data_IF_408999205305
#
_entry.id   IF_408999205305
#
_cell.length_a   1.000
_cell.length_b   1.000
_cell.length_c   1.000
_cell.angle_alpha   90.00
_cell.angle_beta   90.00
_cell.angle_gamma   90.00
#
_symmetry.space_group_name_H-M   'P 1'
#
loop_
_entity.id
_entity.type
_entity.pdbx_description
1 polymer ?
#
# COMPACT_ATOMS: atom_id res chain seq x y z
N UNK A 1 -15.54 44.29 -49.28
CA UNK A 1 -16.19 43.20 -48.53
C UNK A 1 -14.63 42.56 -48.01
N UNK A 2 -15.20 42.61 -46.34
CA UNK A 2 -13.72 42.73 -45.74
C UNK A 2 -14.42 41.91 -44.33
N UNK A 3 -14.38 40.35 -44.30
CA UNK A 3 -15.01 39.86 -43.33
C UNK A 3 -13.31 39.36 -42.62
N UNK A 4 -13.92 40.28 -41.11
CA UNK A 4 -12.93 40.15 -40.64
C UNK A 4 -13.57 39.03 -39.29
N UNK A 5 -12.34 37.85 -39.68
CA UNK A 5 -12.93 36.65 -38.34
C UNK A 5 -12.59 36.64 -37.42
N UNK A 6 -13.03 37.34 -36.06
CA UNK A 6 -12.80 37.24 -35.00
C UNK A 6 -12.37 35.79 -34.48
N UNK A 7 -11.49 35.25 -34.26
CA UNK A 7 -11.31 33.78 -33.67
C UNK A 7 -11.49 34.03 -32.64
N UNK A 8 -12.07 33.69 -31.85
CA UNK A 8 -12.73 33.67 -30.15
C UNK A 8 -11.73 32.49 -29.93
N UNK A 9 -10.57 32.22 -29.10
CA UNK A 9 -9.24 31.83 -28.60
C UNK A 9 -10.38 31.49 -27.28
N UNK A 10 -11.16 30.49 -26.96
CA UNK A 10 -11.37 30.22 -25.97
C UNK A 10 -9.97 29.79 -25.01
N UNK A 11 -9.61 30.40 -24.16
CA UNK A 11 -8.50 29.61 -23.01
C UNK A 11 -9.48 28.59 -22.13
N UNK A 12 -9.37 27.96 -22.52
CA UNK A 12 -9.69 26.67 -21.62
C UNK A 12 -8.21 27.10 -20.56
N UNK A 13 -8.72 27.54 -19.48
CA UNK A 13 -7.76 27.28 -18.20
C UNK A 13 -8.42 25.92 -17.78
N UNK A 14 -7.29 25.17 -17.95
CA UNK A 14 -7.78 24.27 -16.94
C UNK A 14 -7.37 24.38 -15.72
N UNK A 15 -8.16 24.48 -15.08
CA UNK A 15 -8.19 25.13 -13.31
C UNK A 15 -7.68 23.77 -13.22
N UNK A 16 -6.56 23.71 -12.63
CA UNK A 16 -6.10 22.53 -11.54
C UNK A 16 -6.52 22.31 -10.33
N UNK A 17 -7.14 22.23 -10.10
CA UNK A 17 -8.23 21.93 -8.87
C UNK A 17 -7.01 21.30 -8.14
N UNK A 18 -6.08 22.30 -7.41
CA UNK A 18 -4.94 21.95 -6.48
C UNK A 18 -5.81 21.22 -5.63
N UNK A 19 -5.30 19.67 -5.76
CA UNK A 19 -6.39 18.86 -4.13
C UNK A 19 -5.02 19.07 -3.49
N UNK A 20 -4.80 20.53 -2.49
CA UNK A 20 -3.99 20.50 -1.15
C UNK A 20 -5.04 20.43 -0.30
N UNK A 21 -5.80 19.25 -0.04
CA UNK A 21 -6.64 18.56 1.08
C UNK A 21 -5.30 18.26 1.97
N UNK A 22 -4.81 18.92 3.29
CA UNK A 22 -4.05 17.94 3.80
C UNK A 22 -4.51 16.42 4.18
N UNK A 23 -3.44 15.65 3.23
CA UNK A 23 -3.69 14.05 2.92
C UNK A 23 -2.95 13.69 4.23
N UNK A 24 -3.80 13.71 5.24
CA UNK A 24 -3.16 12.54 7.11
C UNK A 24 -3.41 11.01 6.46
N UNK A 25 -1.90 10.71 6.78
CA UNK A 25 -1.80 9.09 6.27
C UNK A 25 -2.78 7.98 6.95
N UNK A 26 -3.16 8.59 8.30
CA UNK A 26 -4.33 7.92 8.78
C UNK A 26 -5.73 7.44 7.96
N UNK A 27 -5.87 8.28 7.37
CA UNK A 27 -7.15 8.52 6.46
C UNK A 27 -7.14 7.21 5.32
N UNK A 28 -6.04 6.88 4.81
CA UNK A 28 -5.54 5.17 4.31
C UNK A 28 -5.27 4.34 4.81
N UNK A 29 -5.94 3.65 5.78
CA UNK A 29 -6.24 2.44 6.71
C UNK A 29 -7.55 2.69 7.48
N UNK A 30 -8.07 1.31 7.61
CA UNK A 30 -9.18 1.09 7.83
C UNK A 30 -9.02 0.84 9.47
N UNK A 31 -9.87 1.27 10.41
CA UNK A 31 -9.73 0.21 11.91
C UNK A 31 -11.00 -0.10 12.11
N UNK A 32 -11.55 -0.33 10.88
CA UNK A 32 -13.19 -0.90 11.64
C UNK A 32 -13.28 -2.79 12.26
N UNK A 33 -12.80 -3.02 13.06
CA UNK A 33 -13.18 -4.57 13.61
C UNK A 33 -14.42 -5.17 12.97
N UNK A 34 -13.57 -5.78 12.64
CA UNK A 34 -14.36 -7.32 11.61
C UNK A 34 -14.20 -7.24 9.80
N UNK A 35 -13.80 -5.80 9.94
CA UNK A 35 -13.30 -5.74 8.14
C UNK A 35 -12.77 -6.89 7.74
N UNK A 36 -13.24 -7.17 6.34
CA UNK A 36 -12.31 -8.68 5.66
C UNK A 36 -11.99 -7.74 4.44
N UNK A 37 -10.53 -8.21 4.39
CA UNK A 37 -10.20 -7.53 2.93
C UNK A 37 -9.66 -8.98 2.15
N UNK A 38 -9.94 -9.62 0.15
CA UNK A 38 -9.45 -10.17 -0.14
C UNK A 38 -8.83 -9.79 -1.25
N UNK A 39 -7.68 -10.12 -1.45
CA UNK A 39 -6.50 -10.09 -3.31
C UNK A 39 -6.50 -11.42 -3.36
N UNK A 40 -6.37 -10.70 -4.58
CA UNK A 40 -5.54 -11.86 -5.95
C UNK A 40 -4.57 -11.94 -5.98
N UNK A 41 -3.42 -12.48 -6.28
CA UNK A 41 -2.27 -12.34 -6.99
C UNK A 41 -1.80 -13.02 -8.22
N UNK A 42 -1.59 -12.17 -8.96
CA UNK A 42 -1.16 -12.46 -10.03
C UNK A 42 0.39 -12.54 -10.82
N UNK A 43 0.67 -13.29 -11.29
CA UNK A 43 2.07 -12.91 -11.81
C UNK A 43 2.10 -11.92 -12.84
N UNK A 44 3.29 -11.87 -13.79
CA UNK A 44 3.89 -11.00 -14.37
C UNK A 44 3.16 -11.40 -15.71
N UNK A 45 2.19 -12.38 -15.72
CA UNK A 45 1.66 -13.37 -17.16
C UNK A 45 0.24 -13.07 -16.81
N UNK A 46 -0.29 -12.62 -15.55
CA UNK A 46 -1.48 -12.23 -15.44
C UNK A 46 -2.46 -13.27 -14.82
N UNK A 47 -1.63 -14.83 -14.26
CA UNK A 47 -2.07 -16.16 -14.07
C UNK A 47 -2.06 -16.28 -12.56
N UNK A 48 -3.09 -16.05 -11.84
CA UNK A 48 -3.64 -16.63 -10.86
C UNK A 48 -2.73 -17.33 -9.84
N UNK A 49 -1.54 -17.32 -8.86
CA UNK A 49 -0.71 -17.56 -8.12
C UNK A 49 -1.48 -18.20 -6.94
N UNK A 50 -2.06 -17.04 -5.99
CA UNK A 50 -2.61 -17.38 -4.51
C UNK A 50 -3.83 -16.45 -4.52
N UNK A 51 -4.80 -16.36 -3.37
CA UNK A 51 -5.34 -15.21 -2.62
C UNK A 51 -4.93 -15.01 -0.88
N UNK A 52 -5.18 -14.01 -0.53
CA UNK A 52 -5.01 -13.09 0.47
C UNK A 52 -5.85 -12.73 1.12
N UNK A 53 -5.80 -12.94 2.05
CA UNK A 53 -7.38 -12.83 3.00
C UNK A 53 -6.93 -12.02 4.15
N UNK A 54 -7.21 -10.83 4.75
CA UNK A 54 -6.42 -10.27 6.11
C UNK A 54 -7.73 -9.50 6.78
N UNK A 55 -7.93 -9.41 8.24
CA UNK A 55 -8.82 -9.81 8.55
C UNK A 55 -8.47 -8.45 10.08
N UNK A 56 -9.12 -7.07 10.44
CA UNK A 56 -9.06 -6.53 11.25
C UNK A 56 -9.67 -7.33 12.63
N UNK A 57 -8.98 -8.02 13.12
CA UNK A 57 -8.94 -8.51 14.26
C UNK A 57 -9.87 -7.98 15.34
N UNK A 58 -9.34 -6.61 15.97
CA UNK A 58 -9.37 -5.91 17.12
C UNK A 58 -8.25 -4.23 16.90
N UNK A 59 -9.37 -3.68 17.65
CA UNK A 59 -8.58 -2.23 17.92
C UNK A 59 -8.68 -1.85 19.73
N UNK A 60 -7.91 -0.91 19.70
CA UNK A 60 -7.89 -0.35 20.91
C UNK A 60 -9.19 0.53 21.02
N UNK A 61 -9.45 1.05 22.41
CA UNK A 61 -10.82 2.45 22.41
C UNK A 61 -10.36 2.89 21.35
N UNK A 62 -9.45 3.79 21.57
CA UNK A 62 -9.43 4.91 20.77
C UNK A 62 -8.90 4.83 19.35
N UNK A 63 -8.64 3.62 19.09
CA UNK A 63 -8.35 3.52 17.76
C UNK A 63 -6.98 3.23 17.06
N UNK A 64 -5.95 3.72 18.09
CA UNK A 64 -4.36 4.00 17.81
C UNK A 64 -4.11 2.53 17.71
N UNK A 65 -4.39 1.32 18.41
CA UNK A 65 -3.45 0.12 17.60
C UNK A 65 -4.49 -0.38 17.41
N UNK A 66 -4.19 -1.15 16.19
CA UNK A 66 -5.47 -2.27 15.44
C UNK A 66 -4.23 -3.30 15.28
N UNK A 67 -5.15 -4.88 15.12
CA UNK A 67 -4.39 -6.30 14.79
C UNK A 67 -5.46 -6.46 13.89
N UNK A 68 -4.16 -7.32 13.18
CA UNK A 68 -4.90 -7.76 11.65
C UNK A 68 -4.27 -9.17 11.66
N UNK A 69 -4.73 -9.94 10.98
CA UNK A 69 -4.41 -11.45 10.57
C UNK A 69 -4.23 -11.62 9.19
N UNK A 70 -3.54 -12.00 8.37
CA UNK A 70 -3.49 -12.26 7.16
C UNK A 70 -3.36 -13.76 6.92
N UNK A 71 -4.01 -14.59 6.02
CA UNK A 71 -3.97 -16.09 5.67
C UNK A 71 -3.96 -15.74 3.76
N UNK A 72 -3.28 -17.05 3.45
CA UNK A 72 -3.02 -17.27 2.36
C UNK A 72 -4.02 -18.40 1.74
N UNK A 73 -4.58 -18.76 0.72
CA UNK A 73 -5.28 -19.23 0.05
C UNK A 73 -4.81 -20.16 -1.17
N UNK A 74 -4.73 -21.03 -1.40
CA UNK A 74 -4.42 -21.34 -2.87
C UNK A 74 -5.19 -20.92 -3.88
N UNK A 75 -4.52 -21.36 -5.21
CA UNK A 75 -5.38 -20.82 -6.42
C UNK A 75 -6.94 -21.42 -6.30
N UNK A 76 -7.19 -21.92 -5.65
CA UNK A 76 -8.57 -22.70 -5.26
C UNK A 76 -9.61 -22.36 -4.13
N UNK A 77 -8.63 -21.09 -3.83
CA UNK A 77 -9.15 -20.69 -2.36
C UNK A 77 -9.55 -21.34 -1.53
N UNK A 78 -8.76 -22.37 -1.07
CA UNK A 78 -8.67 -23.06 0.11
C UNK A 78 -7.33 -22.48 0.99
N UNK A 79 -7.83 -23.10 2.17
CA UNK A 79 -6.51 -22.27 2.95
C UNK A 79 -5.38 -23.01 3.18
N UNK A 80 -4.72 -22.45 2.84
CA UNK A 80 -2.95 -23.10 3.34
C UNK A 80 -2.89 -22.97 4.55
N UNK A 81 -2.51 -24.19 5.06
CA UNK A 81 -1.93 -24.25 6.70
C UNK A 81 -0.46 -23.80 7.01
N UNK A 82 -0.28 -23.12 8.16
CA UNK A 82 0.79 -21.98 7.97
C UNK A 82 0.94 -21.21 7.40
N UNK A 83 0.25 -20.78 7.41
CA UNK A 83 0.45 -18.86 6.49
C UNK A 83 -0.47 -18.42 6.82
N UNK A 84 -0.78 -18.01 8.39
CA UNK A 84 -1.06 -17.45 9.05
C UNK A 84 -0.45 -16.15 9.47
N UNK A 85 -0.20 -14.87 9.14
CA UNK A 85 0.82 -13.89 10.11
C UNK A 85 -0.09 -12.40 10.62
N UNK A 86 0.25 -12.25 11.60
CA UNK A 86 -0.20 -11.78 12.85
C UNK A 86 0.46 -10.18 12.70
N UNK A 87 -0.15 -9.09 12.44
CA UNK A 87 0.58 -7.59 12.39
C UNK A 87 -0.42 -6.83 13.06
N UNK A 88 -0.10 -5.82 13.04
CA UNK A 88 -0.73 -4.53 13.72
C UNK A 88 0.12 -3.18 13.22
N UNK A 89 -1.12 -2.45 12.99
CA UNK A 89 -1.04 -0.89 12.72
C UNK A 89 -1.11 -0.15 14.04
N UNK A 90 0.16 0.71 14.46
CA UNK A 90 0.11 1.68 15.17
C UNK A 90 0.14 2.67 15.15
N UNK A 91 -0.53 3.84 14.91
CA UNK A 91 -0.80 5.23 14.81
C UNK A 91 -0.67 5.96 16.21
N UNK A 92 0.76 6.60 15.99
CA UNK A 92 1.49 7.50 16.87
C UNK A 92 -0.07 9.11 17.43
N UNK A 93 1.16 9.46 18.63
CA UNK A 93 0.63 10.59 18.92
C UNK A 93 0.71 11.72 17.78
N UNK A 94 1.77 11.58 16.72
CA UNK A 94 1.81 12.68 16.04
C UNK A 94 0.87 12.72 14.54
N UNK A 95 0.58 11.39 14.89
CA UNK A 95 -0.35 11.15 13.47
C UNK A 95 0.08 10.01 12.47
N UNK A 96 1.80 9.57 12.52
CA UNK A 96 2.17 8.89 11.59
C UNK A 96 1.75 7.07 12.14
N UNK A 97 1.67 6.68 11.53
CA UNK A 97 1.53 4.97 11.10
C UNK A 97 2.35 3.96 11.05
N UNK A 98 2.79 3.16 11.86
CA UNK A 98 3.98 2.63 11.96
C UNK A 98 3.19 0.57 11.89
N UNK A 99 3.76 -0.13 11.25
CA UNK A 99 3.18 -1.59 11.02
C UNK A 99 4.21 -2.35 12.37
N UNK A 100 3.66 -2.91 12.83
CA UNK A 100 4.39 -3.60 14.28
C UNK A 100 4.06 -5.33 14.39
N UNK A 101 5.19 -6.08 14.32
CA UNK A 101 5.07 -7.27 14.34
C UNK A 101 4.74 -7.64 15.96
N UNK A 102 3.45 -8.47 16.43
CA UNK A 102 3.66 -8.79 17.35
C UNK A 102 5.16 -10.03 17.96
N UNK A 103 5.54 -9.27 18.92
CA UNK A 103 6.94 -9.70 19.60
C UNK A 103 8.15 -9.15 19.16
N UNK A 104 8.05 -8.40 18.25
CA UNK A 104 9.04 -7.86 17.74
C UNK A 104 9.16 -6.81 17.89
N UNK A 105 10.58 -6.07 18.47
CA UNK A 105 10.74 -4.70 19.00
C UNK A 105 10.85 -3.76 17.17
N UNK A 106 10.39 -4.75 16.24
CA UNK A 106 10.80 -4.06 14.82
C UNK A 106 9.31 -3.54 14.09
N UNK A 107 9.76 -2.01 13.72
CA UNK A 107 8.68 -1.12 13.43
C UNK A 107 9.06 -0.83 12.31
N UNK A 108 8.41 -0.66 11.40
CA UNK A 108 7.86 0.13 9.99
C UNK A 108 7.52 1.39 9.69
N UNK A 109 7.29 1.93 9.53
CA UNK A 109 6.59 3.66 9.33
C UNK A 109 6.05 3.08 7.99
N UNK A 110 4.94 3.28 8.04
CA UNK A 110 3.96 3.04 6.74
C UNK A 110 3.72 4.04 6.08
N UNK A 111 2.58 5.19 6.89
CA UNK A 111 2.53 6.36 6.33
C UNK A 111 3.12 7.32 7.53
N UNK A 112 3.80 8.83 7.08
CA UNK A 112 3.63 9.89 7.76
C UNK A 112 2.45 10.66 8.22
N UNK A 113 2.12 11.54 9.45
CA UNK A 113 1.54 12.25 9.77
C UNK A 113 0.44 13.01 8.26
N UNK A 114 1.11 13.61 8.06
CA UNK A 114 0.76 14.04 6.35
C UNK A 114 1.76 13.83 5.67
N UNK A 115 0.93 13.26 4.41
CA UNK A 115 1.36 13.11 3.31
C UNK A 115 2.07 14.09 2.54
N UNK A 116 3.27 14.09 2.00
CA UNK A 116 4.14 14.96 1.29
C UNK A 116 4.48 14.39 -0.29
N UNK A 117 4.21 14.84 -1.38
CA UNK A 117 4.67 14.15 -2.77
C UNK A 117 5.98 14.60 -2.94
N UNK A 118 6.58 13.75 -3.24
CA UNK A 118 8.26 13.65 -4.44
C UNK A 118 9.37 13.76 -2.89
N UNK A 119 8.78 13.58 -1.34
CA UNK A 119 10.31 13.55 -0.63
C UNK A 119 10.20 12.00 -0.26
N UNK A 120 11.53 11.56 -0.74
CA UNK A 120 12.14 10.06 0.10
C UNK A 120 12.58 9.95 0.91
N UNK A 121 11.55 9.17 2.26
CA UNK A 121 12.50 8.91 3.27
C UNK A 121 13.14 7.27 3.04
N UNK A 122 13.41 7.81 4.21
CA UNK A 122 15.14 6.64 4.22
C UNK A 122 15.20 6.22 5.97
N UNK A 123 14.71 4.39 5.74
CA UNK A 123 15.09 4.09 6.82
C UNK A 123 16.36 2.98 6.91
N UNK A 124 16.93 3.15 7.93
CA UNK A 124 17.76 1.53 8.04
C UNK A 124 18.06 1.38 9.37
N UNK A 125 17.35 -0.15 9.34
CA UNK A 125 17.49 -0.88 10.85
C UNK A 125 18.75 -2.06 10.42
N UNK A 126 19.30 -2.27 12.04
CA UNK A 126 19.43 -3.78 12.18
C UNK A 126 18.56 -4.70 13.01
N UNK A 127 18.21 -5.52 12.77
CA UNK A 127 17.27 -6.65 12.94
C UNK A 127 17.81 -7.75 13.53
N UNK A 128 18.70 -8.58 14.63
CA UNK A 128 19.93 -9.57 14.82
C UNK A 128 20.67 -9.14 13.84
N UNK A 129 20.51 -10.48 12.79
CA UNK A 129 21.50 -10.84 11.64
C UNK A 129 20.81 -10.20 10.57
N UNK A 130 20.10 -9.21 10.30
CA UNK A 130 19.70 -8.73 9.28
C UNK A 130 20.08 -6.94 9.46
N UNK A 131 20.97 -6.74 7.90
CA UNK A 131 20.72 -5.41 7.69
C UNK A 131 19.56 -4.93 6.44
N UNK A 132 18.53 -4.14 7.19
CA UNK A 132 17.57 -3.64 6.31
C UNK A 132 17.68 -1.96 6.05
N UNK A 133 17.79 -2.09 4.84
CA UNK A 133 17.58 -0.84 4.35
C UNK A 133 16.31 -0.21 2.88
N UNK A 134 15.41 0.52 3.70
CA UNK A 134 14.25 0.87 3.18
C UNK A 134 13.73 2.60 2.42
N UNK A 135 13.28 2.22 1.66
CA UNK A 135 13.28 4.16 0.62
C UNK A 135 11.57 3.86 0.17
N UNK A 136 11.20 5.41 0.99
CA UNK A 136 9.72 5.32 0.51
C UNK A 136 9.59 6.86 0.16
N UNK A 137 8.83 6.52 -1.14
CA UNK A 137 7.92 8.12 -1.91
C UNK A 137 6.77 7.37 -1.86
N UNK A 138 6.30 9.45 -1.81
CA UNK A 138 4.72 9.13 -2.26
C UNK A 138 4.61 10.18 -3.30
N UNK A 139 4.37 9.45 -4.35
CA UNK A 139 4.47 10.03 -5.69
C UNK A 139 3.87 10.51 -6.32
N UNK A 140 2.36 10.56 -6.08
CA UNK A 140 0.83 11.50 -6.44
C UNK A 140 -0.51 10.86 -5.74
N UNK A 141 -1.12 12.14 -5.87
CA UNK A 141 -2.31 11.97 -5.33
C UNK A 141 -3.46 11.19 -6.98
N UNK A 142 -4.02 10.53 -6.96
CA UNK A 142 -4.92 9.34 -7.75
C UNK A 142 -6.44 9.83 -7.17
N UNK A 143 -7.27 10.84 -8.22
CA UNK A 143 -8.40 11.47 -7.90
C UNK A 143 -9.31 9.79 -7.54
N UNK A 144 -9.11 8.89 -9.32
CA UNK A 144 -9.94 7.81 -9.23
C UNK A 144 -8.78 6.67 -9.40
N UNK A 145 -9.25 5.33 -9.61
CA UNK A 145 -8.69 4.06 -9.79
C UNK A 145 -10.06 3.28 -9.70
N UNK A 146 -9.56 2.26 -11.35
CA UNK A 146 -10.37 1.48 -11.07
C UNK A 146 -9.84 0.28 -10.73
N UNK A 147 -10.02 -0.75 -9.68
CA UNK A 147 -9.27 -1.81 -9.56
C UNK A 147 -10.44 -2.97 -9.15
N UNK A 148 -10.29 -3.89 -10.27
CA UNK A 148 -10.76 -5.19 -10.25
C UNK A 148 -12.34 -5.12 -10.38
N UNK A 149 -12.66 -4.10 -11.52
CA UNK A 149 -14.14 -3.20 -12.21
C UNK A 149 -14.67 -2.73 -10.88
N UNK A 150 -14.23 -2.03 -9.64
CA UNK A 150 -14.36 -0.97 -8.79
C UNK A 150 -13.84 -0.27 -8.48
N UNK A 151 -14.71 1.47 -8.65
CA UNK A 151 -14.13 2.72 -8.91
C UNK A 151 -13.65 2.94 -7.40
N UNK A 152 -12.38 3.18 -7.15
CA UNK A 152 -12.16 3.32 -5.82
C UNK A 152 -11.92 5.48 -5.78
N UNK A 153 -11.48 5.85 -4.91
CA UNK A 153 -11.57 7.41 -4.68
C UNK A 153 -10.32 7.65 -3.97
N UNK A 154 -9.96 8.94 -4.06
CA UNK A 154 -9.01 9.64 -2.99
C UNK A 154 -8.00 8.44 -2.96
N UNK A 155 -7.26 8.31 -3.72
CA UNK A 155 -5.84 7.10 -3.91
C UNK A 155 -4.63 7.99 -3.98
N UNK A 156 -3.63 7.16 -3.10
CA UNK A 156 -1.99 7.20 -3.36
C UNK A 156 -1.26 6.74 -3.73
N UNK A 157 -0.23 7.36 -4.04
CA UNK A 157 0.57 6.25 -4.86
C UNK A 157 2.11 6.28 -3.97
N UNK A 158 2.46 5.21 -3.33
CA UNK A 158 3.32 5.02 -2.60
C UNK A 158 4.81 4.07 -3.37
N UNK A 159 5.52 4.22 -3.74
CA UNK A 159 6.91 3.46 -4.05
C UNK A 159 7.78 3.33 -3.09
N UNK A 160 8.04 1.91 -2.71
CA UNK A 160 9.08 1.39 -1.75
C UNK A 160 9.97 0.45 -1.97
N UNK A 161 11.43 0.79 -1.72
CA UNK A 161 12.47 -0.29 -2.21
C UNK A 161 12.87 -0.41 -0.82
N UNK A 162 13.28 -1.83 -0.66
CA UNK A 162 14.19 -2.41 0.15
C UNK A 162 15.32 -3.51 -0.40
N UNK A 163 16.06 -2.76 0.81
CA UNK A 163 16.79 -4.30 0.43
C UNK A 163 17.40 -4.51 1.97
N UNK A 164 17.30 -6.02 2.19
CA UNK A 164 17.43 -6.64 3.39
C UNK A 164 18.76 -7.93 2.97
N UNK A 165 20.00 -7.57 3.49
CA UNK A 165 20.97 -8.30 4.00
C UNK A 165 20.79 -9.59 4.90
N UNK A 166 20.89 -10.53 4.95
CA UNK A 166 21.01 -11.26 5.96
C UNK A 166 22.15 -13.08 5.60
N UNK A 167 23.22 -12.83 6.12
CA UNK A 167 24.05 -13.57 6.19
C UNK A 167 24.98 -13.38 4.90
N UNK A 168 24.73 -14.45 3.48
CA UNK A 168 25.10 -14.61 2.11
C UNK A 168 24.09 -14.28 1.10
N UNK A 169 22.37 -13.78 1.77
CA UNK A 169 21.37 -13.43 1.00
C UNK A 169 21.36 -12.04 1.24
N UNK A 170 21.30 -11.65 -0.46
CA UNK A 170 20.76 -10.21 -0.54
C UNK A 170 19.00 -10.40 -1.26
N UNK A 171 18.09 -10.07 -0.61
CA UNK A 171 16.78 -9.93 -0.65
C UNK A 171 16.36 -8.43 -1.02
N UNK A 172 16.45 -7.79 -2.49
CA UNK A 172 15.55 -6.93 -2.76
C UNK A 172 14.18 -6.51 -3.51
N UNK A 173 13.41 -5.49 -2.50
CA UNK A 173 11.66 -5.36 -3.21
C UNK A 173 11.74 -4.23 -3.66
N UNK A 174 10.97 -4.15 -5.22
CA UNK A 174 10.60 -2.65 -5.47
C UNK A 174 9.06 -3.16 -5.14
N UNK A 175 8.35 -2.01 -5.01
CA UNK A 175 6.82 -1.95 -4.51
C UNK A 175 6.29 -0.92 -4.89
N UNK A 176 5.35 -0.72 -5.83
CA UNK A 176 4.39 0.20 -6.45
C UNK A 176 2.94 0.04 -5.99
N UNK A 177 3.01 0.81 -4.67
CA UNK A 177 1.96 0.19 -3.63
C UNK A 177 0.45 1.28 -4.03
N UNK A 178 -0.74 1.46 -3.66
CA UNK A 178 -1.90 2.13 -4.26
C UNK A 178 -3.08 1.83 -2.90
N UNK A 179 -3.07 3.19 -2.42
CA UNK A 179 -3.67 3.37 -0.82
C UNK A 179 -4.93 4.18 -1.37
N UNK A 180 -5.99 3.58 -0.95
CA UNK A 180 -7.41 4.91 -1.38
C UNK A 180 -7.75 5.00 0.34
N UNK A 181 -8.76 6.70 0.29
CA UNK A 181 -9.10 7.06 1.33
C UNK A 181 -9.94 5.87 2.18
N UNK A 182 -10.14 5.50 3.35
CA UNK A 182 -11.40 4.83 4.09
C UNK A 182 -11.10 3.46 3.89
N UNK A 183 -9.94 2.61 3.01
CA UNK A 183 -9.86 1.60 2.33
C UNK A 183 -8.97 1.01 2.78
N UNK A 184 -7.51 1.54 2.27
CA UNK A 184 -5.65 0.81 2.33
C UNK A 184 -5.67 0.46 1.06
N UNK A 185 -5.22 -0.58 1.32
CA UNK A 185 -3.87 -1.32 0.00
C UNK A 185 -5.74 -1.26 -1.23
N UNK A 186 -5.37 -1.21 -2.15
CA UNK A 186 -6.15 -1.68 -3.13
C UNK A 186 -5.44 -2.70 -4.07
N UNK A 187 -4.08 -2.13 -4.21
CA UNK A 187 -3.14 -2.75 -5.60
C UNK A 187 -1.85 -2.45 -4.99
N UNK A 188 -1.06 -3.21 -5.41
CA UNK A 188 0.24 -3.72 -5.84
C UNK A 188 1.24 -4.41 -6.11
N UNK A 189 2.05 -3.48 -7.14
CA UNK A 189 2.83 -4.50 -7.58
C UNK A 189 4.09 -4.68 -7.26
N UNK A 190 4.65 -5.60 -7.08
CA UNK A 190 5.84 -6.64 -6.01
C UNK A 190 6.62 -6.79 -7.12
N UNK A 191 8.15 -6.77 -6.88
CA UNK A 191 9.06 -6.81 -7.63
C UNK A 191 10.19 -7.45 -6.83
N UNK A 192 10.46 -8.97 -6.48
CA UNK A 192 11.47 -9.45 -5.97
C UNK A 192 12.47 -9.80 -6.12
N UNK A 193 13.57 -10.13 -5.80
CA UNK A 193 15.52 -10.48 -6.27
C UNK A 193 16.11 -11.12 -5.33
N UNK A 194 16.13 -12.40 -5.45
CA UNK A 194 16.72 -13.32 -4.23
C UNK A 194 18.25 -13.89 -4.66
N UNK A 195 19.57 -12.82 -4.48
CA UNK A 195 20.57 -13.21 -5.23
C UNK A 195 20.65 -13.57 -6.86
N UNK A 196 19.48 -12.84 -7.07
CA UNK A 196 19.41 -13.63 -8.81
C UNK A 196 19.17 -11.99 -9.08
N UNK A 197 19.24 -11.99 -10.58
CA UNK A 197 19.45 -10.76 -11.43
C UNK A 197 17.57 -11.12 -12.09
N UNK A 198 17.09 -12.59 -12.32
CA UNK A 198 15.97 -12.50 -12.89
C UNK A 198 14.86 -12.21 -10.97
N UNK A 199 14.20 -11.27 -11.89
CA UNK A 199 12.86 -11.29 -10.27
C UNK A 199 11.86 -11.29 -10.53
N UNK A 200 11.00 -12.12 -9.52
CA UNK A 200 9.90 -12.80 -9.68
C UNK A 200 8.79 -11.41 -9.31
N UNK A 201 8.17 -11.05 -10.09
CA UNK A 201 7.14 -9.93 -10.65
C UNK A 201 5.44 -10.87 -10.19
N UNK A 202 4.88 -10.02 -8.88
CA UNK A 202 3.79 -10.20 -8.52
C UNK A 202 2.19 -9.33 -8.34
N UNK A 203 1.68 -8.71 -8.57
CA UNK A 203 0.37 -7.95 -8.70
C UNK A 203 -0.39 -8.51 -7.72
N UNK A 204 -0.63 -7.87 -6.06
CA UNK A 204 -1.60 -8.29 -5.28
C UNK A 204 -3.27 -6.86 -5.76
N UNK A 205 -4.16 -7.64 -5.92
CA UNK A 205 -5.29 -6.82 -6.20
C UNK A 205 -6.57 -7.24 -5.51
N UNK A 206 -7.08 -5.56 -4.85
CA UNK A 206 -7.75 -5.92 -3.88
C UNK A 206 -9.46 -6.26 -5.14
N UNK A 207 -9.99 -7.29 -4.28
CA UNK A 207 -11.36 -8.16 -5.04
C UNK A 207 -12.67 -7.78 -4.18
N UNK A 208 -12.34 -7.90 -2.83
CA UNK A 208 -13.58 -7.01 -1.90
C UNK A 208 -12.74 -7.02 -0.83
N UNK A 209 -13.74 -5.99 0.02
CA UNK A 209 -13.82 -5.60 0.97
C UNK A 209 -14.86 -5.63 1.56
N UNK A 210 -15.16 -6.74 2.96
CA UNK A 210 -16.62 -6.84 3.55
C UNK A 210 -16.05 -6.25 4.85
N UNK A 211 -17.54 -4.96 5.62
CA UNK A 211 -17.47 -5.02 6.22
C UNK A 211 -18.53 -5.56 7.05
N UNK A 212 -18.10 -5.56 8.63
CA UNK A 212 -19.41 -6.22 9.68
C UNK A 212 -20.78 -5.42 9.63
#
# INVERSE_FOLDING_TARGET
MRKTLIILATALTIISVGYSSDLNGKDYISTDTGTVYKYKTIDENGKLKFFISTTIKSCNEDKSLCHYVSELKDSSNTKVSGTKYDYAYEIREDGSIYTVSPGSEVETKLFPAKIKFGEVEKHHQNIEDRDVTDTSEFKKQIPEINVDGKIYKDCVELDVNSTIKFKDQVIKTESEEFYCKGIGLVKEKLKETHNSDKPMIYTNILTSVKTK
#
